data_IF_628920679985
#
_entry.id   IF_628920679985
#
_cell.length_a   1.000
_cell.length_b   1.000
_cell.length_c   1.000
_cell.angle_alpha   90.00
_cell.angle_beta   90.00
_cell.angle_gamma   90.00
#
_symmetry.space_group_name_H-M   'P 1'
#
loop_
_entity.id
_entity.type
_entity.pdbx_description
1 polymer ?
#
# COMPACT_ATOMS: atom_id res chain seq x y z
N UNK A 1 -9.20 -6.26 -12.52
CA UNK A 1 -8.24 -6.02 -13.11
C UNK A 1 -6.96 -7.42 -12.43
N UNK A 2 -5.96 -8.20 -12.78
CA UNK A 2 -5.33 -8.57 -11.96
C UNK A 2 -3.67 -7.98 -11.99
N UNK A 3 -3.10 -7.66 -10.99
CA UNK A 3 -1.82 -6.97 -11.09
C UNK A 3 -0.75 -7.41 -10.05
N UNK A 4 0.33 -7.51 -10.21
CA UNK A 4 1.51 -8.41 -9.13
C UNK A 4 1.86 -7.73 -7.92
N UNK A 5 1.15 -7.01 -7.50
CA UNK A 5 1.68 -5.69 -6.43
C UNK A 5 0.54 -6.46 -4.79
N UNK A 6 -0.11 -7.44 -4.76
CA UNK A 6 -1.01 -7.64 -3.91
C UNK A 6 0.13 -8.17 -3.01
N UNK A 7 0.32 -7.87 -1.29
CA UNK A 7 1.11 -8.30 -0.29
C UNK A 7 1.58 -7.32 0.39
N UNK A 8 2.49 -7.40 1.08
CA UNK A 8 2.72 -6.79 2.39
C UNK A 8 3.73 -5.62 1.75
N UNK A 9 3.90 -4.32 2.32
CA UNK A 9 4.70 -3.27 1.67
C UNK A 9 5.02 -2.75 3.04
N UNK A 10 6.41 -2.46 3.06
CA UNK A 10 7.23 -2.06 4.45
C UNK A 10 7.80 -0.81 4.54
N UNK A 11 8.27 -0.04 5.19
CA UNK A 11 8.90 1.41 5.24
C UNK A 11 10.57 0.93 5.58
N UNK A 12 11.35 1.28 5.28
CA UNK A 12 12.81 0.75 5.49
C UNK A 12 12.88 0.35 7.09
N UNK A 13 12.21 1.22 8.09
CA UNK A 13 12.38 1.28 9.33
C UNK A 13 11.44 0.19 9.77
N UNK A 14 10.54 -0.46 9.05
CA UNK A 14 9.68 -1.26 9.63
C UNK A 14 8.34 -0.62 10.29
N UNK A 15 8.35 0.71 10.22
CA UNK A 15 7.21 1.69 11.33
C UNK A 15 5.75 1.84 10.59
N UNK A 16 5.80 1.55 8.99
CA UNK A 16 4.54 1.45 8.56
C UNK A 16 4.78 0.04 7.37
N UNK A 17 3.50 -0.43 8.00
CA UNK A 17 3.50 -2.17 6.85
C UNK A 17 1.92 -1.61 6.63
N UNK A 18 1.83 -1.81 4.92
CA UNK A 18 0.60 -1.15 3.80
C UNK A 18 0.64 -2.73 3.25
N UNK A 19 -0.29 -3.54 3.49
CA UNK A 19 -1.31 -4.59 2.84
C UNK A 19 -1.78 -4.32 1.47
N UNK A 20 -1.67 -4.52 0.59
CA UNK A 20 -2.35 -4.82 -0.40
C UNK A 20 -3.34 -6.00 -0.62
N UNK A 21 -4.85 -5.99 -0.63
CA UNK A 21 -5.19 -7.30 -0.33
C UNK A 21 -6.01 -7.69 -1.79
N UNK A 22 -5.65 -8.92 -2.19
CA UNK A 22 -6.34 -8.90 -3.68
C UNK A 22 -8.04 -9.16 -3.57
N UNK A 23 -8.66 -8.53 -3.09
CA UNK A 23 -10.11 -7.96 -3.23
C UNK A 23 -10.16 -6.45 -3.57
N UNK A 24 -8.91 -5.69 -3.70
CA UNK A 24 -8.75 -4.54 -3.84
C UNK A 24 -9.02 -3.60 -2.72
N UNK A 25 -8.64 -4.27 -1.72
CA UNK A 25 -8.67 -3.42 -0.10
C UNK A 25 -7.41 -3.38 0.54
N UNK A 26 -7.01 -2.33 1.17
CA UNK A 26 -5.58 -2.02 1.73
C UNK A 26 -5.96 -1.46 3.19
N UNK A 27 -5.37 -2.90 3.79
CA UNK A 27 -5.01 -2.07 5.56
C UNK A 27 -3.31 -1.27 5.93
N UNK A 28 -3.30 -0.26 6.29
CA UNK A 28 -2.37 0.55 6.89
C UNK A 28 -1.99 0.42 8.29
N UNK A 29 -0.91 -0.90 9.14
CA UNK A 29 -0.72 0.02 10.00
C UNK A 29 0.98 0.71 10.02
N UNK A 30 0.79 1.65 11.26
CA UNK A 30 1.58 2.45 12.30
C UNK A 30 2.09 2.28 13.33
N UNK A 31 2.97 1.60 13.67
CA UNK A 31 3.88 0.82 14.92
C UNK A 31 2.71 0.46 15.68
N UNK A 32 2.42 0.34 16.76
CA UNK A 32 1.64 -1.05 17.57
C UNK A 32 0.04 -0.02 17.03
N UNK A 33 -0.23 1.00 16.00
CA UNK A 33 -1.75 1.26 15.99
C UNK A 33 -1.90 -0.14 14.69
N UNK A 34 -2.76 -1.10 14.67
CA UNK A 34 -2.81 -1.63 13.93
C UNK A 34 -4.39 -0.39 13.07
N UNK A 35 -4.53 -1.20 11.77
CA UNK A 35 -5.78 -0.33 10.89
C UNK A 35 -5.97 0.86 11.34
N UNK A 36 -4.36 1.40 10.88
CA UNK A 36 -4.34 2.86 10.77
C UNK A 36 -5.12 3.57 9.81
N UNK A 37 -5.10 3.23 8.65
CA UNK A 37 -6.10 3.51 7.44
C UNK A 37 -6.48 2.27 7.01
N UNK A 38 -7.44 2.26 6.12
CA UNK A 38 -7.98 1.32 5.55
C UNK A 38 -8.82 2.08 4.27
N UNK A 39 -9.12 1.10 3.33
CA UNK A 39 -9.94 1.81 2.17
C UNK A 39 -9.68 0.57 0.84
N UNK A 40 -10.17 1.22 -0.49
CA UNK A 40 -9.82 0.86 -1.55
C UNK A 40 -8.40 1.22 -2.42
N UNK A 41 -8.42 0.57 -3.66
CA UNK A 41 -7.31 0.80 -4.72
C UNK A 41 -7.68 0.33 -5.77
N UNK A 42 -7.13 0.83 -6.70
CA UNK A 42 -6.78 0.51 -8.10
C UNK A 42 -5.63 0.83 -8.89
N UNK A 43 -5.19 -0.04 -9.45
CA UNK A 43 -4.02 0.21 -10.01
C UNK A 43 -4.31 0.15 -11.44
N UNK A 44 -3.56 1.16 -12.16
CA UNK A 44 -3.71 1.48 -14.15
C UNK A 44 -1.93 1.31 -14.53
N UNK A 45 -1.37 0.15 -14.75
CA UNK A 45 -0.04 0.01 -14.98
C UNK A 45 0.81 -0.15 -13.81
N UNK A 46 1.65 0.67 -13.52
CA UNK A 46 2.53 1.03 -12.42
C UNK A 46 1.69 1.77 -11.33
N UNK A 47 0.59 2.55 -11.67
CA UNK A 47 0.32 3.95 -10.81
C UNK A 47 -1.01 3.16 -10.19
N UNK A 48 -1.27 3.54 -9.41
CA UNK A 48 -2.06 3.40 -7.56
C UNK A 48 -3.06 4.34 -7.21
N UNK A 49 -4.26 4.27 -7.43
CA UNK A 49 -5.23 4.98 -6.67
C UNK A 49 -5.89 4.70 -5.83
N UNK A 50 -5.99 5.72 -4.01
CA UNK A 50 -6.76 5.07 -3.09
C UNK A 50 -7.56 5.98 -3.05
N UNK A 51 -8.72 5.21 -2.39
CA UNK A 51 -9.81 5.46 -1.27
C UNK A 51 -10.26 5.31 -0.57
N UNK A 52 -9.62 6.07 1.02
CA UNK A 52 -9.81 5.62 2.29
C UNK A 52 -11.36 5.63 2.38
N UNK A 53 -12.02 4.99 3.69
CA UNK A 53 -13.28 4.15 4.05
C UNK A 53 -13.75 5.77 4.74
N UNK A 54 -12.87 6.89 5.09
CA UNK A 54 -13.38 8.18 5.33
C UNK A 54 -13.59 8.97 4.07
N UNK A 55 -13.67 8.78 3.26
CA UNK A 55 -13.50 9.64 1.76
C UNK A 55 -12.03 10.62 1.65
N UNK A 56 -10.79 10.19 2.25
CA UNK A 56 -9.62 10.78 1.80
C UNK A 56 -9.24 10.08 0.72
N UNK A 57 -8.57 10.59 -0.39
CA UNK A 57 -7.91 10.52 -1.57
C UNK A 57 -6.28 10.17 -1.49
N UNK A 58 -5.71 9.26 -1.94
CA UNK A 58 -4.22 9.48 -2.20
C UNK A 58 -3.06 8.40 -3.66
N UNK A 59 -2.11 8.96 -3.55
CA UNK A 59 -1.63 8.16 -5.29
C UNK A 59 -0.44 7.71 -4.56
N UNK A 60 0.32 7.02 -5.53
CA UNK A 60 1.38 6.71 -5.92
C UNK A 60 1.67 5.87 -6.79
N UNK A 61 3.14 5.56 -7.10
CA UNK A 61 3.75 4.68 -8.41
C UNK A 61 4.53 3.46 -7.65
N UNK A 62 4.66 2.08 -8.72
CA UNK A 62 5.65 1.17 -8.35
C UNK A 62 6.83 1.53 -9.34
N UNK A 63 8.04 1.85 -8.69
CA UNK A 63 9.13 2.37 -9.56
C UNK A 63 10.12 1.03 -8.98
N UNK A 64 10.71 0.00 -9.72
CA UNK A 64 11.82 -0.94 -9.76
C UNK A 64 11.46 -1.98 -8.84
N UNK A 65 10.20 -1.92 -8.13
CA UNK A 65 10.04 -3.17 -7.10
C UNK A 65 9.88 -2.12 -5.91
N UNK A 66 9.70 -0.85 -5.61
CA UNK A 66 9.28 -0.15 -4.70
C UNK A 66 8.00 0.51 -4.75
N UNK A 67 7.39 0.68 -3.98
CA UNK A 67 5.90 1.61 -4.00
C UNK A 67 6.71 2.79 -3.03
N UNK A 68 6.23 4.02 -4.20
CA UNK A 68 6.45 5.29 -3.76
C UNK A 68 4.86 5.84 -3.42
N UNK A 69 4.59 6.50 -2.12
CA UNK A 69 3.35 6.78 -2.15
C UNK A 69 2.77 7.92 -0.87
N UNK A 70 2.23 8.90 -1.10
CA UNK A 70 2.14 9.97 0.16
C UNK A 70 3.47 10.57 0.71
N UNK A 71 4.57 10.66 -0.11
CA UNK A 71 6.33 10.88 0.35
C UNK A 71 7.03 9.78 1.17
N UNK A 72 5.99 8.58 1.41
CA UNK A 72 6.62 7.54 1.59
C UNK A 72 7.41 6.82 0.86
N UNK A 73 8.45 5.33 1.17
CA UNK A 73 8.91 4.67 0.22
C UNK A 73 8.61 3.33 1.02
N UNK A 74 8.26 2.33 0.11
CA UNK A 74 7.81 1.04 1.20
C UNK A 74 8.59 0.10 0.19
N UNK A 75 9.46 -0.97 0.46
CA UNK A 75 9.71 -2.03 -0.12
C UNK A 75 8.49 -3.54 0.28
N UNK A 76 8.29 -3.87 -0.36
CA UNK A 76 8.07 -5.35 -0.80
C UNK A 76 8.37 -6.25 0.33
N UNK A 77 7.65 -6.42 1.37
CA UNK A 77 8.13 -7.60 2.40
C UNK A 77 8.30 -9.10 1.44
N UNK A 78 9.38 -9.75 1.63
CA UNK A 78 9.22 -10.89 1.09
C UNK A 78 8.88 -11.68 2.16
N UNK A 79 8.23 -12.76 1.56
CA UNK A 79 7.77 -13.66 2.19
C UNK A 79 8.96 -14.61 3.05
N UNK A 80 9.57 -14.22 4.07
CA UNK A 80 10.20 -15.47 4.52
C UNK A 80 9.94 -17.25 4.19
#
# INVERSE_FOLDING_TARGET
MKHPYVGMWVTKDGYIKHELLPDGRYDEARGNRQSAYQGRYVVDGDHIEYVDDTGFTADGDFKDGVLYHAGMVLYRESAQ
#
